data_IF_234650223832
#
_entry.id   IF_234650223832
#
_cell.length_a   1.000
_cell.length_b   1.000
_cell.length_c   1.000
_cell.angle_alpha   90.00
_cell.angle_beta   90.00
_cell.angle_gamma   90.00
#
_symmetry.space_group_name_H-M   'P 1'
#
loop_
_entity.id
_entity.type
_entity.pdbx_description
1 polymer ?
#
# COMPACT_ATOMS: atom_id res chain seq x y z
N UNK A 1 5.44 42.43 -39.51
CA UNK A 1 6.08 42.37 -41.52
C UNK A 1 5.64 43.22 -41.92
N UNK A 2 7.25 44.20 -41.88
CA UNK A 2 6.62 45.38 -43.17
C UNK A 2 5.86 44.97 -44.62
N UNK A 3 4.79 45.52 -44.65
CA UNK A 3 3.85 45.33 -46.12
C UNK A 3 4.71 45.97 -47.15
N UNK A 4 4.92 44.64 -48.35
CA UNK A 4 5.72 45.16 -49.41
C UNK A 4 5.13 46.30 -50.38
N UNK A 5 5.70 47.00 -50.51
CA UNK A 5 4.92 48.11 -51.87
C UNK A 5 4.20 47.55 -52.91
N UNK A 6 4.62 46.71 -53.19
CA UNK A 6 3.62 45.78 -54.92
C UNK A 6 3.36 44.13 -53.80
N UNK A 7 2.14 43.96 -54.64
CA UNK A 7 1.76 42.60 -54.01
C UNK A 7 2.74 41.71 -55.50
N UNK A 8 2.33 40.41 -54.78
CA UNK A 8 2.82 39.04 -55.46
C UNK A 8 2.55 39.21 -56.97
N UNK A 9 0.80 39.18 -57.31
CA UNK A 9 0.09 40.02 -58.20
C UNK A 9 0.68 40.91 -59.26
N UNK A 10 0.95 42.35 -58.94
CA UNK A 10 1.20 43.33 -59.50
C UNK A 10 2.80 42.80 -60.06
N UNK A 11 3.97 41.87 -58.73
CA UNK A 11 4.82 41.48 -59.62
C UNK A 11 4.97 40.79 -60.58
N UNK A 12 4.07 40.04 -60.87
CA UNK A 12 3.71 39.02 -61.79
C UNK A 12 3.37 39.88 -63.03
N UNK A 13 2.41 40.52 -62.85
CA UNK A 13 1.89 41.21 -64.34
C UNK A 13 3.32 41.90 -64.73
N UNK A 14 4.29 42.90 -63.82
CA UNK A 14 5.10 43.67 -64.81
C UNK A 14 5.94 42.58 -65.62
N UNK A 15 6.30 41.40 -64.90
CA UNK A 15 7.03 40.43 -65.70
C UNK A 15 6.60 39.73 -66.64
N UNK A 16 5.20 39.59 -66.70
CA UNK A 16 4.44 39.31 -67.94
C UNK A 16 4.46 40.26 -69.28
N UNK A 17 4.21 41.40 -68.55
CA UNK A 17 4.52 42.64 -69.58
C UNK A 17 6.17 42.70 -70.18
N UNK A 18 7.09 42.07 -69.53
CA UNK A 18 8.75 42.32 -69.98
C UNK A 18 8.37 40.69 -71.50
N UNK A 19 8.00 39.74 -70.67
CA UNK A 19 8.01 38.86 -71.12
C UNK A 19 7.15 38.78 -72.83
N UNK A 20 6.28 39.82 -72.53
CA UNK A 20 5.47 40.57 -73.57
C UNK A 20 6.49 40.92 -74.96
N UNK A 21 7.24 41.29 -74.60
CA UNK A 21 7.93 42.43 -75.95
C UNK A 21 8.20 43.71 -75.06
N UNK A 22 8.04 44.24 -74.06
CA UNK A 22 8.54 45.60 -73.35
C UNK A 22 9.46 45.91 -72.73
N UNK A 23 10.58 46.79 -73.49
CA UNK A 23 11.84 47.16 -72.46
C UNK A 23 11.94 46.83 -71.14
N UNK A 24 12.69 46.46 -70.47
CA UNK A 24 13.22 46.38 -69.13
C UNK A 24 12.96 47.73 -68.43
N UNK A 25 13.94 48.74 -68.95
CA UNK A 25 13.77 50.25 -68.46
C UNK A 25 12.51 50.84 -69.11
N UNK A 26 11.89 50.80 -69.61
CA UNK A 26 11.01 51.43 -69.55
C UNK A 26 9.47 51.00 -68.54
N UNK A 27 9.88 49.46 -68.35
CA UNK A 27 8.54 48.98 -67.03
C UNK A 27 9.00 49.45 -65.79
N UNK A 28 10.68 49.47 -65.40
CA UNK A 28 11.46 50.18 -64.39
C UNK A 28 10.84 51.74 -64.01
N UNK A 29 10.75 52.62 -65.20
CA UNK A 29 10.42 53.72 -65.16
C UNK A 29 8.72 53.97 -64.53
N UNK A 30 8.33 52.92 -65.56
CA UNK A 30 6.55 53.07 -65.24
C UNK A 30 6.09 52.92 -63.89
N UNK A 31 6.81 51.51 -63.33
CA UNK A 31 6.19 51.04 -61.75
C UNK A 31 7.55 51.62 -60.47
N UNK A 32 8.00 52.32 -61.38
CA UNK A 32 9.12 53.44 -60.04
C UNK A 32 9.84 52.37 -59.58
N UNK A 33 10.20 51.24 -59.90
CA UNK A 33 11.47 49.94 -59.34
C UNK A 33 12.91 50.16 -60.31
N UNK A 34 13.69 49.76 -59.49
CA UNK A 34 15.29 49.97 -60.25
C UNK A 34 15.17 48.50 -61.33
N UNK A 35 16.10 48.44 -61.98
CA UNK A 35 16.53 47.59 -62.90
C UNK A 35 16.82 46.27 -61.99
N UNK A 36 17.80 46.44 -60.67
CA UNK A 36 18.11 45.32 -59.83
C UNK A 36 16.77 44.51 -58.79
N UNK A 37 15.88 45.07 -59.12
CA UNK A 37 14.85 44.78 -58.06
C UNK A 37 14.17 44.30 -59.18
N UNK A 38 14.10 44.53 -60.47
CA UNK A 38 13.01 43.65 -61.77
C UNK A 38 13.85 42.25 -62.02
N UNK A 39 15.03 42.10 -62.35
CA UNK A 39 15.73 40.76 -62.37
C UNK A 39 15.57 40.53 -61.11
N UNK A 40 15.71 40.89 -59.88
CA UNK A 40 15.38 39.94 -58.36
C UNK A 40 13.94 39.13 -58.54
N UNK A 41 13.14 40.09 -59.22
CA UNK A 41 11.41 39.79 -59.18
C UNK A 41 11.54 38.39 -60.24
N UNK A 42 11.85 38.80 -61.59
CA UNK A 42 12.01 37.80 -62.32
C UNK A 42 12.72 36.33 -62.34
N UNK A 43 14.22 36.38 -61.58
CA UNK A 43 14.73 34.94 -60.70
C UNK A 43 13.99 34.89 -59.94
N UNK A 44 13.17 35.20 -59.11
CA UNK A 44 12.06 34.39 -57.98
C UNK A 44 10.49 34.02 -58.90
N UNK A 45 9.94 34.92 -59.52
CA UNK A 45 8.86 34.82 -59.75
C UNK A 45 8.90 34.37 -61.29
N UNK A 46 9.87 34.69 -62.03
CA UNK A 46 9.60 34.35 -63.58
C UNK A 46 9.15 32.78 -64.17
N UNK A 47 8.30 32.50 -64.68
CA UNK A 47 7.44 31.09 -65.11
C UNK A 47 6.67 30.68 -64.21
N UNK A 48 6.63 31.15 -63.14
CA UNK A 48 5.37 31.00 -62.40
C UNK A 48 3.89 31.73 -62.61
N UNK A 49 2.91 30.85 -62.74
CA UNK A 49 1.54 31.79 -62.55
C UNK A 49 1.36 32.09 -61.38
N UNK A 50 0.10 32.93 -61.19
CA UNK A 50 -0.50 32.84 -60.05
C UNK A 50 -1.30 32.13 -59.29
N UNK A 51 -1.62 30.92 -59.51
CA UNK A 51 -1.60 29.75 -59.03
C UNK A 51 -0.50 28.47 -58.09
N UNK A 52 0.76 29.12 -59.13
CA UNK A 52 1.48 28.28 -58.67
C UNK A 52 2.24 28.84 -57.67
N UNK A 53 2.15 30.30 -57.43
CA UNK A 53 2.72 31.39 -56.20
C UNK A 53 1.62 30.99 -54.78
N UNK A 54 0.48 30.86 -55.29
CA UNK A 54 -0.88 30.45 -54.22
C UNK A 54 -0.10 28.93 -53.64
N UNK A 55 0.25 28.36 -54.12
CA UNK A 55 0.45 26.51 -53.80
C UNK A 55 2.22 27.22 -53.37
N UNK A 56 2.62 27.53 -53.80
CA UNK A 56 4.35 27.65 -53.17
C UNK A 56 3.66 28.65 -51.83
N UNK A 57 3.08 29.65 -51.36
CA UNK A 57 2.69 29.91 -50.53
C UNK A 57 1.71 29.00 -49.34
N UNK A 58 1.14 28.28 -49.81
CA UNK A 58 0.51 27.28 -48.73
C UNK A 58 1.67 26.29 -48.30
N UNK A 59 2.72 26.04 -49.62
CA UNK A 59 3.25 25.02 -49.07
C UNK A 59 4.55 25.42 -48.27
N UNK A 60 5.25 27.05 -48.09
CA UNK A 60 5.65 27.64 -47.41
C UNK A 60 5.28 27.08 -46.08
N UNK A 61 3.39 27.89 -46.17
CA UNK A 61 2.73 28.03 -44.45
C UNK A 61 3.13 26.04 -44.12
N UNK A 62 2.43 25.50 -44.55
CA UNK A 62 2.01 24.15 -44.16
C UNK A 62 4.11 23.68 -43.72
N UNK A 63 5.20 23.79 -44.54
CA UNK A 63 6.50 23.88 -43.72
C UNK A 63 6.65 24.40 -42.59
N UNK A 64 6.38 25.22 -42.81
CA UNK A 64 6.60 26.38 -41.02
C UNK A 64 5.64 25.46 -39.91
N UNK A 65 4.23 25.32 -40.38
CA UNK A 65 3.72 24.25 -39.22
C UNK A 65 4.48 23.12 -38.72
N UNK A 66 4.71 22.10 -39.93
CA UNK A 66 5.71 21.32 -40.15
C UNK A 66 6.84 21.14 -39.11
N UNK A 67 7.46 22.19 -39.66
CA UNK A 67 8.68 22.20 -38.34
C UNK A 67 8.90 22.66 -36.93
N UNK A 68 7.49 23.62 -36.47
CA UNK A 68 6.89 23.27 -35.38
C UNK A 68 6.35 22.63 -34.84
N UNK A 69 5.71 21.43 -35.50
CA UNK A 69 5.36 20.29 -35.04
C UNK A 69 6.61 19.28 -34.90
N UNK A 70 7.74 19.15 -35.64
CA UNK A 70 8.84 18.47 -35.30
C UNK A 70 9.73 18.98 -34.30
N UNK A 71 9.56 20.71 -34.31
CA UNK A 71 10.72 20.89 -32.64
C UNK A 71 10.14 20.64 -31.55
N UNK A 72 8.59 21.06 -31.39
CA UNK A 72 7.80 19.98 -30.31
C UNK A 72 8.04 18.89 -30.21
N UNK A 73 7.98 17.86 -31.18
CA UNK A 73 8.01 15.94 -30.92
C UNK A 73 9.84 15.69 -31.21
N UNK A 74 10.59 16.16 -31.30
CA UNK A 74 12.03 16.27 -31.04
C UNK A 74 12.21 16.19 -29.56
N UNK A 75 11.77 17.99 -28.99
CA UNK A 75 11.56 18.11 -27.68
C UNK A 75 10.73 17.06 -26.61
N UNK A 76 9.71 16.88 -27.12
CA UNK A 76 9.25 15.95 -26.27
C UNK A 76 10.01 13.89 -26.47
N UNK A 77 10.12 13.68 -27.61
CA UNK A 77 11.03 12.43 -27.43
C UNK A 77 12.07 12.41 -26.49
N UNK A 78 13.02 13.70 -26.64
CA UNK A 78 14.47 13.93 -26.12
C UNK A 78 13.77 13.99 -24.49
N UNK A 79 13.26 14.25 -24.05
CA UNK A 79 12.47 14.40 -22.73
C UNK A 79 12.28 12.96 -22.12
N UNK A 80 11.13 12.30 -22.87
CA UNK A 80 10.74 11.36 -22.71
C UNK A 80 11.67 9.79 -22.91
N UNK A 81 13.29 9.88 -23.61
CA UNK A 81 14.38 9.49 -23.02
C UNK A 81 15.11 9.70 -22.19
N UNK A 82 15.39 10.60 -21.80
CA UNK A 82 15.85 11.06 -20.65
C UNK A 82 15.04 10.38 -19.06
N UNK A 83 13.67 10.62 -19.26
CA UNK A 83 12.53 10.45 -18.38
C UNK A 83 12.92 8.72 -18.38
N UNK A 84 12.74 8.01 -18.69
CA UNK A 84 12.38 6.36 -19.12
C UNK A 84 13.75 5.38 -19.42
N UNK A 85 14.39 5.20 -17.91
CA UNK A 85 14.94 4.37 -17.70
C UNK A 85 14.22 3.26 -16.87
N UNK A 86 12.03 3.56 -16.81
CA UNK A 86 11.87 2.47 -16.22
C UNK A 86 10.31 2.37 -16.74
N UNK A 87 9.48 1.67 -16.84
CA UNK A 87 7.94 1.42 -17.37
C UNK A 87 7.31 2.69 -16.12
N UNK A 88 6.85 3.80 -16.60
CA UNK A 88 6.18 4.96 -15.66
C UNK A 88 4.77 4.35 -15.40
N UNK A 89 4.09 3.32 -14.07
CA UNK A 89 2.77 2.96 -14.08
C UNK A 89 2.31 4.04 -12.57
N UNK A 90 3.08 4.95 -12.18
CA UNK A 90 2.46 5.75 -11.04
C UNK A 90 1.86 7.20 -11.53
N UNK A 91 0.92 7.70 -11.11
CA UNK A 91 0.45 9.19 -11.62
C UNK A 91 1.21 9.97 -10.53
N UNK A 92 1.90 9.70 -9.59
CA UNK A 92 2.84 10.42 -8.37
C UNK A 92 4.40 10.52 -9.14
N UNK A 93 4.31 9.46 -9.93
CA UNK A 93 6.19 9.35 -10.31
C UNK A 93 6.02 10.46 -11.61
N UNK A 94 4.49 10.02 -12.37
CA UNK A 94 4.67 11.01 -13.60
C UNK A 94 4.37 12.20 -13.22
N UNK A 95 3.71 12.97 -12.21
CA UNK A 95 3.85 14.30 -11.84
C UNK A 95 5.10 14.71 -11.43
N UNK A 96 6.25 13.73 -10.94
CA UNK A 96 7.39 14.43 -9.76
C UNK A 96 8.59 14.15 -11.50
N UNK A 97 8.13 13.62 -12.36
CA UNK A 97 8.98 13.89 -13.89
C UNK A 97 8.35 14.72 -14.26
N UNK A 98 7.13 15.53 -13.99
CA UNK A 98 6.80 16.70 -15.16
C UNK A 98 7.42 17.20 -14.19
N UNK A 99 7.62 17.89 -12.95
CA UNK A 99 8.05 18.66 -12.35
C UNK A 99 9.34 18.84 -12.61
N UNK A 100 10.24 17.74 -12.45
CA UNK A 100 11.61 17.76 -13.26
C UNK A 100 11.88 18.23 -14.25
N UNK A 101 10.87 18.00 -15.52
CA UNK A 101 11.15 18.37 -16.92
C UNK A 101 10.67 19.84 -16.74
N UNK A 102 10.05 20.56 -16.33
CA UNK A 102 9.65 22.10 -16.07
C UNK A 102 10.75 22.53 -15.45
N UNK A 103 11.47 21.59 -14.38
CA UNK A 103 12.74 22.88 -13.79
C UNK A 103 13.98 22.44 -14.54
N UNK A 104 14.22 21.74 -15.29
CA UNK A 104 15.25 21.37 -15.76
C UNK A 104 15.63 21.81 -17.33
N UNK A 105 14.34 21.62 -18.18
CA UNK A 105 14.13 21.95 -19.77
C UNK A 105 13.46 23.20 -20.03
N UNK A 106 12.91 23.84 -19.06
CA UNK A 106 12.08 25.38 -18.76
C UNK A 106 10.82 25.17 -19.65
N UNK A 107 10.33 23.67 -19.87
CA UNK A 107 9.35 23.73 -20.33
C UNK A 107 7.80 24.02 -20.06
N UNK A 108 6.76 24.28 -20.34
CA UNK A 108 5.63 24.57 -20.19
C UNK A 108 5.16 23.55 -19.47
N UNK A 109 4.20 23.96 -18.31
CA UNK A 109 3.49 22.73 -17.53
C UNK A 109 2.56 21.75 -18.59
N UNK A 110 2.14 22.99 -19.22
CA UNK A 110 1.15 22.20 -20.33
C UNK A 110 1.83 21.27 -21.24
N UNK A 111 2.93 21.17 -21.93
CA UNK A 111 3.88 20.15 -22.23
C UNK A 111 4.33 19.46 -21.64
N UNK A 112 4.88 19.84 -20.55
CA UNK A 112 5.00 18.41 -19.66
C UNK A 112 4.15 17.81 -19.22
N UNK A 113 2.87 18.05 -18.82
CA UNK A 113 1.61 17.02 -18.53
C UNK A 113 1.40 16.40 -19.79
N UNK A 114 1.36 17.04 -20.77
CA UNK A 114 0.82 15.93 -22.40
C UNK A 114 2.09 14.97 -22.47
N UNK A 115 3.05 15.25 -22.32
CA UNK A 115 4.55 14.87 -22.48
C UNK A 115 4.45 13.23 -21.23
N UNK A 116 3.99 13.92 -19.93
CA UNK A 116 3.91 12.63 -18.47
C UNK A 116 2.32 12.01 -18.74
N UNK A 117 1.71 12.10 -19.54
CA UNK A 117 0.33 11.69 -19.21
C UNK A 117 -0.13 12.21 -17.61
N UNK A 118 -0.60 13.51 -17.61
CA UNK A 118 -1.65 14.16 -16.21
C UNK A 118 -1.91 14.90 -16.78
N UNK A 119 -3.14 15.38 -15.61
CA UNK A 119 -3.76 16.25 -16.04
C UNK A 119 -2.97 17.74 -15.22
N UNK A 120 -2.95 18.69 -15.66
CA UNK A 120 -2.54 19.77 -15.20
C UNK A 120 -3.02 20.06 -13.44
N UNK A 121 -4.20 19.88 -13.20
CA UNK A 121 -5.02 19.83 -11.83
C UNK A 121 -4.00 18.88 -10.96
N UNK A 122 -3.92 17.85 -11.47
CA UNK A 122 -2.83 16.76 -10.99
C UNK A 122 -1.53 17.03 -10.34
N UNK A 123 -0.70 18.30 -11.86
CA UNK A 123 -0.08 18.35 -11.51
C UNK A 123 0.84 19.54 -10.49
N UNK A 124 -0.60 20.78 -10.34
CA UNK A 124 -0.93 21.50 -9.75
C UNK A 124 -1.00 21.28 -8.29
N UNK A 125 -1.62 19.77 -8.07
CA UNK A 125 -2.12 19.52 -6.64
C UNK A 125 -1.11 19.18 -5.84
N UNK A 126 -1.06 19.82 -4.64
CA UNK A 126 -0.45 19.72 -3.37
C UNK A 126 -1.38 18.96 -2.04
N UNK A 127 -0.35 18.28 -1.30
CA UNK A 127 -1.07 17.11 -0.44
C UNK A 127 -2.26 18.82 0.55
N UNK A 128 -2.92 18.55 0.92
CA UNK A 128 -4.00 19.36 2.11
C UNK A 128 -3.34 19.27 3.63
N UNK A 129 -2.56 17.99 3.59
CA UNK A 129 -2.78 17.24 5.38
C UNK A 129 -1.31 17.08 5.21
N UNK A 130 -0.40 17.88 4.60
CA UNK A 130 1.12 17.14 4.90
C UNK A 130 1.45 16.70 6.57
N UNK A 131 1.43 17.42 7.33
CA UNK A 131 1.57 17.58 8.90
C UNK A 131 1.03 16.40 9.43
N UNK A 132 -0.22 15.83 9.39
CA UNK A 132 -1.09 14.43 9.63
C UNK A 132 -0.43 13.94 8.82
N UNK A 133 -0.39 13.63 7.63
CA UNK A 133 0.40 12.00 6.85
C UNK A 133 1.72 11.87 7.70
N UNK A 134 2.58 13.00 7.89
CA UNK A 134 4.11 12.60 8.55
C UNK A 134 3.65 11.95 9.63
N UNK A 135 2.51 12.53 10.80
CA UNK A 135 2.22 11.81 12.14
C UNK A 135 2.00 10.37 11.60
N UNK A 136 0.99 9.81 10.39
CA UNK A 136 0.31 8.53 10.33
C UNK A 136 1.55 8.23 9.96
N UNK A 137 2.81 8.69 9.14
CA UNK A 137 3.68 7.66 9.26
C UNK A 137 4.76 7.48 10.23
N UNK A 138 5.03 8.42 10.63
CA UNK A 138 5.69 8.42 12.14
C UNK A 138 5.06 7.31 13.38
N UNK A 139 4.13 6.84 13.11
CA UNK A 139 2.81 5.99 14.17
C UNK A 139 3.26 4.41 13.62
N UNK A 140 3.09 4.75 12.20
CA UNK A 140 3.03 2.82 11.23
C UNK A 140 4.64 2.75 11.33
N UNK A 141 5.52 3.63 11.40
CA UNK A 141 6.71 3.18 11.46
C UNK A 141 7.38 2.81 13.20
N UNK A 142 6.94 3.90 13.87
CA UNK A 142 6.94 3.06 15.29
C UNK A 142 6.42 2.19 15.50
N UNK A 143 5.12 1.72 15.50
CA UNK A 143 3.90 0.33 15.35
C UNK A 143 5.04 -0.75 14.90
N UNK A 144 5.49 -0.60 13.70
CA UNK A 144 6.22 -1.71 13.03
C UNK A 144 7.75 -2.51 13.43
N UNK A 145 7.74 -1.15 14.46
CA UNK A 145 9.32 -1.37 15.00
C UNK A 145 9.04 -1.96 16.15
N UNK A 146 7.59 -1.78 17.25
CA UNK A 146 7.31 -2.40 18.36
C UNK A 146 6.69 -4.10 17.83
N UNK A 147 6.05 -3.66 16.75
CA UNK A 147 5.31 -4.98 16.44
C UNK A 147 6.03 -5.58 15.33
N UNK A 148 7.13 -6.19 14.89
CA UNK A 148 7.63 -6.66 13.80
C UNK A 148 6.84 -7.87 13.01
N UNK A 149 5.93 -8.25 13.68
CA UNK A 149 4.90 -9.04 12.71
C UNK A 149 4.01 -8.39 12.44
N UNK A 150 3.28 -7.50 12.88
CA UNK A 150 1.77 -7.33 12.44
C UNK A 150 2.03 -6.19 10.89
N UNK A 151 0.97 -6.79 9.89
CA UNK A 151 0.87 -6.32 9.08
C UNK A 151 -0.18 -4.84 9.25
N UNK A 152 0.23 -4.54 8.00
CA UNK A 152 -0.92 -3.15 7.81
C UNK A 152 -2.58 -3.28 7.89
N UNK A 153 -3.45 -4.38 8.10
CA UNK A 153 -4.65 -4.52 8.81
C UNK A 153 -4.22 -4.87 10.41
N UNK A 154 -3.57 -4.84 11.35
CA UNK A 154 -2.94 -4.87 12.63
C UNK A 154 -2.89 -3.31 12.33
N UNK A 155 -1.93 -2.86 12.34
CA UNK A 155 -1.39 -1.29 12.87
C UNK A 155 -2.49 -0.72 11.69
N UNK A 156 -3.45 -0.45 10.99
CA UNK A 156 -4.53 -0.08 10.83
C UNK A 156 -5.57 0.18 11.97
N UNK A 157 -5.85 -1.34 12.40
CA UNK A 157 -7.02 -1.71 13.43
C UNK A 157 -6.86 -0.51 14.62
N UNK A 158 -4.97 -1.11 15.02
CA UNK A 158 -4.92 -0.82 16.33
C UNK A 158 -4.73 0.94 16.43
N UNK A 159 -4.48 2.01 15.32
CA UNK A 159 -4.67 3.25 14.97
C UNK A 159 -6.07 3.88 15.23
N UNK A 160 -6.83 2.87 14.88
CA UNK A 160 -8.69 2.84 14.38
C UNK A 160 -9.23 2.62 16.38
N UNK A 161 -8.78 1.50 16.37
CA UNK A 161 -9.87 0.90 17.64
C UNK A 161 -9.42 1.17 19.07
N UNK A 162 -8.05 1.34 18.86
CA UNK A 162 -7.45 1.30 20.19
C UNK A 162 -6.86 3.01 20.53
N UNK A 163 -6.17 3.78 19.23
CA UNK A 163 -5.93 4.50 19.43
C UNK A 163 -6.92 6.33 19.02
N UNK A 164 -8.29 5.82 18.65
CA UNK A 164 -9.59 6.55 18.20
C UNK A 164 -9.14 7.37 17.14
N UNK A 165 -8.17 7.05 16.41
CA UNK A 165 -7.88 8.02 14.85
C UNK A 165 -9.30 7.47 14.19
N UNK A 166 -9.44 8.68 13.25
CA UNK A 166 -10.60 8.54 12.51
C UNK A 166 -10.10 8.62 11.18
N UNK A 167 -9.16 8.37 10.95
CA UNK A 167 -8.73 8.43 9.58
C UNK A 167 -9.12 7.30 8.51
N UNK A 168 -8.98 8.12 7.45
CA UNK A 168 -9.68 6.56 5.95
C UNK A 168 -8.78 6.11 5.86
N UNK A 169 -9.30 4.38 5.91
CA UNK A 169 -8.52 3.46 5.51
C UNK A 169 -7.60 3.67 4.34
N UNK A 170 -7.81 4.09 3.02
CA UNK A 170 -7.01 4.18 2.05
C UNK A 170 -5.98 5.46 2.34
N UNK A 171 -6.01 6.15 2.94
CA UNK A 171 -5.25 7.28 3.11
C UNK A 171 -3.81 6.73 4.05
N UNK A 172 -4.20 5.53 4.81
CA UNK A 172 -3.36 5.18 5.78
C UNK A 172 -2.70 4.15 5.24
N UNK A 173 -3.08 3.47 4.38
CA UNK A 173 -2.80 1.95 3.25
C UNK A 173 -1.54 3.15 2.03
N UNK A 174 -1.93 4.12 1.92
CA UNK A 174 -0.86 4.70 0.75
C UNK A 174 0.37 5.22 1.47
N UNK A 175 0.08 5.36 2.67
CA UNK A 175 1.21 5.94 3.39
C UNK A 175 2.19 4.72 3.91
N UNK A 176 1.19 3.72 4.36
CA UNK A 176 1.77 2.14 4.34
C UNK A 176 3.16 1.71 3.56
N UNK A 177 2.32 2.24 2.19
CA UNK A 177 2.84 1.57 0.98
C UNK A 177 3.88 2.48 0.49
N UNK A 178 4.07 4.17 0.72
CA UNK A 178 4.82 4.61 0.34
C UNK A 178 6.20 4.46 1.31
N UNK A 179 5.96 4.02 2.59
CA UNK A 179 7.09 3.90 3.83
C UNK A 179 7.65 2.46 3.40
N UNK A 180 7.44 1.58 2.26
CA UNK A 180 7.93 0.01 1.93
C UNK A 180 7.45 -0.60 3.55
N UNK A 181 6.91 -0.42 4.45
CA UNK A 181 6.62 -1.49 5.18
C UNK A 181 6.12 -3.05 5.52
N UNK A 182 5.73 -3.28 4.07
CA UNK A 182 5.04 -4.64 4.16
C UNK A 182 5.80 -5.47 4.12
N UNK A 183 5.44 -6.28 4.92
CA UNK A 183 6.06 -8.01 5.15
C UNK A 183 6.41 -8.33 4.24
N UNK A 184 7.54 -8.71 4.01
CA UNK A 184 7.87 -9.99 2.69
C UNK A 184 7.41 -11.09 3.11
N UNK A 185 6.41 -11.54 2.62
CA UNK A 185 5.53 -12.54 2.18
C UNK A 185 5.95 -13.29 1.24
N UNK A 186 7.07 -14.71 1.49
CA UNK A 186 7.08 -15.42 0.09
C UNK A 186 6.18 -16.09 0.07
N UNK A 187 5.65 -16.33 -1.26
CA UNK A 187 4.24 -16.91 -1.88
C UNK A 187 4.51 -18.43 -2.01
N UNK A 188 4.16 -19.07 -1.04
CA UNK A 188 3.49 -20.64 -0.90
C UNK A 188 2.37 -20.85 -1.80
N UNK A 189 2.96 -22.19 -2.57
CA UNK A 189 1.77 -22.48 -3.09
C UNK A 189 0.61 -22.70 -2.69
N UNK A 190 -0.92 -22.57 -2.56
CA UNK A 190 -2.26 -22.23 -2.30
C UNK A 190 -2.64 -23.54 -2.07
N UNK A 191 -2.58 -24.68 -1.44
CA UNK A 191 -3.09 -25.74 -1.49
C UNK A 191 -4.74 -25.43 -1.50
N UNK A 192 -5.76 -25.85 -2.52
CA UNK A 192 -7.22 -25.96 -2.38
C UNK A 192 -7.43 -27.05 -1.26
N UNK A 193 -7.94 -26.66 -0.07
CA UNK A 193 -8.12 -26.97 0.99
C UNK A 193 -9.68 -26.24 0.91
N UNK A 194 -10.47 -27.56 1.24
CA UNK A 194 -11.79 -27.37 1.74
C UNK A 194 -12.07 -26.73 2.66
N UNK A 195 -13.52 -25.55 2.91
CA UNK A 195 -13.30 -24.25 3.64
C UNK A 195 -13.91 -25.28 4.96
N UNK A 196 -13.33 -25.19 6.34
CA UNK A 196 -13.37 -25.65 7.48
C UNK A 196 -15.03 -25.35 7.34
N UNK A 197 -15.59 -26.02 8.19
CA UNK A 197 -17.37 -25.49 8.63
C UNK A 197 -16.68 -24.22 9.79
N UNK A 198 -17.50 -23.66 10.14
CA UNK A 198 -17.18 -22.38 10.95
C UNK A 198 -17.63 -23.05 12.26
N UNK A 199 -16.76 -22.92 13.10
CA UNK A 199 -16.97 -23.41 14.43
C UNK A 199 -17.81 -22.27 15.27
N UNK A 200 -18.70 -23.22 16.25
CA UNK A 200 -19.51 -22.23 16.65
C UNK A 200 -19.15 -20.99 17.59
N UNK A 201 -18.70 -19.61 17.38
CA UNK A 201 -18.50 -18.48 18.76
C UNK A 201 -19.40 -19.01 19.68
N UNK A 202 -18.87 -19.09 21.21
CA UNK A 202 -20.62 -18.80 22.34
C UNK A 202 -20.95 -17.61 22.25
N UNK A 203 -22.40 -17.46 23.00
CA UNK A 203 -22.82 -15.83 22.42
C UNK A 203 -22.11 -15.22 24.30
N UNK A 204 -22.07 -16.00 24.93
CA UNK A 204 -21.33 -15.30 26.05
C UNK A 204 -19.80 -15.60 26.67
N UNK A 205 -19.45 -14.78 27.45
CA UNK A 205 -18.12 -15.12 28.09
C UNK A 205 -18.43 -16.04 28.87
N UNK A 206 -17.34 -16.81 29.49
CA UNK A 206 -17.10 -18.41 30.33
C UNK A 206 -17.82 -19.13 29.53
N UNK A 207 -18.22 -19.66 28.36
CA UNK A 207 -18.95 -20.52 28.54
C UNK A 207 -18.72 -21.95 28.02
N UNK A 208 -17.09 -21.35 26.86
CA UNK A 208 -16.41 -22.39 26.92
C UNK A 208 -14.85 -22.17 26.91
N UNK A 209 -14.23 -22.17 27.54
CA UNK A 209 -12.65 -22.14 27.48
C UNK A 209 -11.84 -23.03 27.07
N UNK A 210 -11.25 -22.36 26.36
CA UNK A 210 -9.90 -23.54 25.29
C UNK A 210 -8.50 -23.67 25.86
N UNK A 211 -7.98 -24.89 25.98
CA UNK A 211 -6.53 -24.89 26.49
C UNK A 211 -5.87 -26.04 25.75
N UNK A 212 -4.36 -25.54 25.82
CA UNK A 212 -3.38 -26.32 25.10
C UNK A 212 -2.24 -25.69 25.28
N UNK A 213 -0.97 -26.79 25.11
CA UNK A 213 0.41 -26.87 25.47
C UNK A 213 1.19 -26.33 24.41
N UNK A 214 2.15 -25.60 24.58
CA UNK A 214 3.25 -25.35 23.86
C UNK A 214 4.34 -25.71 24.42
N UNK A 215 5.62 -26.13 23.61
CA UNK A 215 6.76 -26.21 24.18
C UNK A 215 7.94 -25.56 23.37
N UNK A 216 8.71 -25.08 24.30
CA UNK A 216 9.70 -24.03 23.42
C UNK A 216 11.21 -24.50 24.44
N UNK A 217 12.50 -24.02 23.99
CA UNK A 217 13.67 -23.95 24.61
C UNK A 217 14.52 -22.51 25.40
N UNK A 218 15.01 -22.72 26.39
CA UNK A 218 16.10 -21.57 26.97
C UNK A 218 17.12 -21.57 25.63
N UNK A 219 18.07 -20.39 26.06
CA UNK A 219 19.26 -20.40 25.59
C UNK A 219 19.84 -21.73 25.58
N UNK A 220 20.56 -22.06 27.17
CA UNK A 220 20.89 -23.25 27.75
C UNK A 220 20.73 -24.50 27.08
N UNK A 221 19.60 -24.35 26.43
CA UNK A 221 18.53 -25.96 25.97
C UNK A 221 17.65 -26.41 26.75
N UNK A 222 17.71 -26.17 27.98
CA UNK A 222 16.44 -26.73 28.38
C UNK A 222 15.18 -26.56 27.99
N UNK A 223 14.40 -27.42 27.78
CA UNK A 223 13.17 -27.13 27.49
C UNK A 223 12.36 -26.71 28.28
N UNK A 224 11.03 -26.05 27.95
CA UNK A 224 10.08 -25.58 28.76
C UNK A 224 9.11 -25.61 28.05
N UNK A 225 7.89 -25.51 28.81
CA UNK A 225 6.40 -26.06 28.68
C UNK A 225 5.39 -24.24 28.86
N UNK A 226 4.81 -24.14 28.32
CA UNK A 226 3.31 -23.11 28.32
C UNK A 226 2.20 -23.84 28.76
N UNK A 227 1.35 -23.44 29.12
CA UNK A 227 -0.18 -23.70 29.29
C UNK A 227 -0.78 -22.82 28.50
N UNK A 228 -1.56 -22.19 27.88
CA UNK A 228 -2.65 -21.33 26.88
C UNK A 228 -3.55 -21.86 27.87
N UNK A 229 -4.31 -20.88 28.38
CA UNK A 229 -5.65 -21.07 28.38
C UNK A 229 -6.43 -19.78 27.70
N UNK A 230 -7.57 -19.67 27.27
CA UNK A 230 -8.34 -18.65 26.27
C UNK A 230 -9.65 -18.61 26.23
N UNK A 231 -10.38 -17.61 26.08
CA UNK A 231 -11.85 -17.61 25.87
C UNK A 231 -12.43 -17.80 24.58
N UNK A 232 -13.16 -18.33 24.50
CA UNK A 232 -13.69 -19.14 22.74
C UNK A 232 -14.79 -17.94 22.76
N UNK A 233 -15.37 -16.83 23.79
CA UNK A 233 -15.96 -15.55 22.95
C UNK A 233 -15.49 -14.90 22.42
N UNK A 234 -14.46 -13.80 23.40
CA UNK A 234 -14.09 -12.59 23.00
C UNK A 234 -12.59 -13.10 22.43
N UNK A 235 -12.07 -14.56 22.50
CA UNK A 235 -10.76 -14.68 21.82
C UNK A 235 -9.73 -14.52 23.11
N UNK A 236 -10.03 -13.82 24.53
CA UNK A 236 -9.05 -12.82 25.51
C UNK A 236 -7.86 -14.32 26.16
N UNK A 237 -7.01 -14.05 26.10
CA UNK A 237 -6.46 -15.13 26.84
C UNK A 237 -6.30 -14.55 28.20
N UNK A 238 -6.81 -15.87 29.03
CA UNK A 238 -6.87 -16.07 30.35
C UNK A 238 -5.49 -16.24 31.22
N UNK A 239 -4.77 -17.04 30.55
CA UNK A 239 -3.26 -16.86 31.54
C UNK A 239 -2.74 -17.91 30.41
N UNK A 240 -1.30 -17.22 30.74
CA UNK A 240 -0.11 -18.16 30.23
C UNK A 240 0.66 -18.97 30.87
N UNK A 241 0.94 -20.11 31.50
CA UNK A 241 1.44 -20.73 32.70
C UNK A 241 2.87 -21.29 32.18
N UNK A 242 3.72 -21.00 32.37
CA UNK A 242 5.45 -21.81 32.00
C UNK A 242 6.31 -21.97 33.44
N UNK A 243 6.46 -22.81 32.62
CA UNK A 243 7.49 -23.59 33.68
C UNK A 243 7.83 -24.82 32.88
N UNK A 244 9.31 -25.27 33.78
CA UNK A 244 9.89 -26.73 33.00
C UNK A 244 9.23 -27.74 33.19
N UNK A 245 8.00 -28.05 33.85
CA UNK A 245 6.78 -29.23 34.11
C UNK A 245 5.35 -28.74 34.39
N UNK A 246 4.60 -29.36 33.78
CA UNK A 246 3.41 -28.70 34.11
C UNK A 246 2.63 -29.62 34.25
N UNK A 247 2.35 -30.55 35.61
CA UNK A 247 1.85 -31.76 36.17
C UNK A 247 0.38 -30.72 35.95
N UNK A 248 -0.34 -32.00 36.28
CA UNK A 248 -1.79 -31.69 36.61
C UNK A 248 -2.34 -30.57 37.58
N UNK A 249 -1.29 -30.99 38.98
CA UNK A 249 -1.71 -30.05 39.76
C UNK A 249 -1.60 -28.66 39.62
N UNK A 250 -0.56 -28.22 38.70
CA UNK A 250 -0.04 -27.23 38.45
C UNK A 250 -1.10 -26.58 37.32
N UNK A 251 -1.73 -27.59 36.59
CA UNK A 251 -2.82 -26.77 35.35
C UNK A 251 -3.98 -26.66 36.66
N UNK A 252 -4.22 -27.45 37.32
CA UNK A 252 -5.43 -27.27 38.62
C UNK A 252 -5.34 -25.97 38.70
N UNK A 253 -4.49 -25.62 39.52
CA UNK A 253 -4.00 -24.48 40.39
C UNK A 253 -4.24 -22.97 39.48
N UNK A 254 -3.79 -23.51 38.09
CA UNK A 254 -3.60 -22.10 37.06
C UNK A 254 -5.26 -21.57 36.74
N UNK A 255 -5.75 -22.72 36.24
CA UNK A 255 -7.20 -22.85 36.32
C UNK A 255 -8.32 -21.96 37.77
N UNK A 256 -8.03 -22.65 39.04
CA UNK A 256 -8.59 -21.90 39.98
C UNK A 256 -8.17 -20.49 40.13
N UNK A 257 -6.88 -20.33 39.73
CA UNK A 257 -6.68 -18.66 39.68
C UNK A 257 -6.93 -18.18 39.07
N UNK A 258 -7.64 -19.13 37.39
CA UNK A 258 -8.11 -17.51 36.67
C UNK A 258 -9.74 -17.81 37.07
N UNK A 259 -9.92 -18.47 37.43
CA UNK A 259 -11.93 -19.03 38.13
C UNK A 259 -12.09 -17.84 39.27
N UNK A 260 -11.01 -17.62 39.95
CA UNK A 260 -11.22 -16.47 41.11
C UNK A 260 -11.24 -15.02 40.68
N UNK A 261 -10.70 -14.69 39.30
CA UNK A 261 -11.47 -13.54 39.54
C UNK A 261 -12.08 -13.34 37.49
N UNK A 262 -12.37 -14.54 37.03
CA UNK A 262 -12.91 -14.38 35.98
C UNK A 262 -14.70 -15.35 36.07
N UNK A 263 -14.64 -16.12 37.29
CA UNK A 263 -15.65 -17.10 37.31
C UNK A 263 -15.38 -18.28 36.38
N UNK A 264 -16.23 -18.94 36.91
CA UNK A 264 -15.89 -20.78 36.72
C UNK A 264 -16.85 -20.72 34.74
N UNK A 265 -15.89 -21.84 34.11
CA UNK A 265 -16.76 -21.59 32.57
C UNK A 265 -17.30 -22.87 33.13
N UNK A 266 -18.40 -23.16 31.53
CA UNK A 266 -19.51 -24.48 31.87
C UNK A 266 -18.55 -25.79 30.79
N UNK A 267 -17.66 -25.18 30.40
CA UNK A 267 -16.68 -26.40 29.49
C UNK A 267 -15.32 -25.74 29.23
N UNK A 268 -14.64 -27.07 29.08
CA UNK A 268 -12.95 -27.03 28.82
C UNK A 268 -12.88 -27.16 27.98
N UNK A 269 -12.20 -27.45 26.77
CA UNK A 269 -12.20 -27.82 25.20
C UNK A 269 -10.64 -28.44 25.25
N UNK A 270 -10.06 -28.99 25.39
CA UNK A 270 -8.45 -29.63 25.03
C UNK A 270 -8.58 -31.26 23.98
N UNK A 271 -7.04 -31.14 23.66
CA UNK A 271 -6.85 -31.93 22.92
C UNK A 271 -6.73 -33.69 23.95
N UNK A 272 -6.55 -34.34 23.02
CA UNK A 272 -6.22 -35.74 23.86
C UNK A 272 -4.60 -36.03 24.13
N UNK A 273 -4.13 -35.02 24.44
CA UNK A 273 -2.45 -35.28 24.44
C UNK A 273 -2.46 -36.10 25.75
N UNK A 274 -1.33 -37.06 25.79
CA UNK A 274 -1.26 -37.67 27.04
C UNK A 274 -1.18 -37.24 28.35
N UNK A 275 -0.88 -35.24 28.01
CA UNK A 275 -0.22 -34.73 28.97
C UNK A 275 -1.85 -34.22 29.67
N UNK A 276 -3.20 -34.35 29.09
CA UNK A 276 -4.08 -34.07 29.37
C UNK A 276 -5.36 -34.85 30.38
N UNK A 277 -4.82 -36.32 30.22
CA UNK A 277 -5.80 -37.42 30.63
C UNK A 277 -5.32 -37.62 31.94
N UNK A 278 -5.01 -36.65 32.93
CA UNK A 278 -4.44 -37.39 34.41
C UNK A 278 -5.84 -37.62 35.00
N UNK A 279 -6.49 -38.55 35.68
CA UNK A 279 -7.19 -38.38 36.54
C UNK A 279 -7.70 -37.46 37.61
N UNK A 280 -6.09 -36.72 37.57
CA UNK A 280 -6.87 -35.34 38.92
C UNK A 280 -7.30 -34.33 38.05
N UNK A 281 -7.54 -34.07 36.84
CA UNK A 281 -8.16 -32.68 36.25
C UNK A 281 -9.46 -33.57 35.86
N UNK A 282 -9.60 -34.80 35.95
CA UNK A 282 -11.11 -34.84 35.38
C UNK A 282 -12.03 -35.06 36.81
N UNK A 283 -11.12 -35.40 37.92
CA UNK A 283 -11.65 -35.35 39.36
C UNK A 283 -11.84 -33.82 39.68
N UNK A 284 -11.12 -33.01 39.20
CA UNK A 284 -11.20 -31.83 39.70
C UNK A 284 -12.33 -30.93 39.04
N UNK A 285 -12.07 -31.50 37.88
CA UNK A 285 -13.82 -31.13 37.05
C UNK A 285 -15.02 -31.58 37.08
N UNK A 286 -14.75 -32.29 37.75
CA UNK A 286 -16.12 -33.69 37.74
C UNK A 286 -16.52 -32.57 39.45
N UNK A 287 -15.80 -32.48 40.32
CA UNK A 287 -16.29 -31.55 41.49
C UNK A 287 -16.28 -29.76 41.00
N UNK A 288 -15.89 -29.15 40.15
CA UNK A 288 -16.53 -27.74 39.80
C UNK A 288 -17.75 -27.82 38.75
N UNK A 289 -18.62 -29.26 38.57
CA UNK A 289 -19.38 -29.01 37.88
C UNK A 289 -19.30 -28.39 36.15
N UNK A 290 -17.99 -28.81 35.83
CA UNK A 290 -17.45 -28.14 34.54
C UNK A 290 -17.19 -29.18 33.81
N UNK A 291 -17.74 -29.07 32.33
CA UNK A 291 -17.64 -30.38 31.26
C UNK A 291 -16.70 -30.18 30.55
N UNK A 292 -15.39 -31.50 30.41
CA UNK A 292 -14.46 -31.53 29.80
C UNK A 292 -14.77 -32.17 28.07
N UNK A 293 -14.59 -31.41 26.98
CA UNK A 293 -14.62 -31.12 26.12
C UNK A 293 -13.21 -31.97 25.27
N UNK A 294 -13.43 -33.03 24.91
CA UNK A 294 -12.36 -33.58 24.47
C UNK A 294 -12.46 -33.32 22.87
N UNK A 295 -11.57 -33.08 22.15
CA UNK A 295 -11.48 -33.04 20.37
C UNK A 295 -11.14 -34.43 19.78
N UNK A 296 -11.87 -34.80 18.58
CA UNK A 296 -11.80 -36.24 17.98
C UNK A 296 -10.41 -36.18 17.13
N UNK A 297 -9.93 -37.29 17.69
CA UNK A 297 -8.77 -37.32 16.63
C UNK A 297 -8.45 -37.34 15.21
N UNK A 298 -7.83 -36.31 14.66
CA UNK A 298 -8.17 -35.67 13.22
C UNK A 298 -8.94 -34.91 12.95
N UNK A 299 -9.61 -34.04 13.75
CA UNK A 299 -10.19 -33.41 13.25
C UNK A 299 -9.76 -31.97 14.26
N UNK A 300 -8.59 -31.08 13.49
CA UNK A 300 -8.22 -30.00 13.72
C UNK A 300 -9.08 -28.56 13.86
N UNK A 301 -10.21 -28.77 13.26
CA UNK A 301 -11.01 -27.88 13.60
C UNK A 301 -11.40 -27.58 14.94
N UNK A 302 -11.84 -28.37 15.55
CA UNK A 302 -12.11 -27.96 17.20
C UNK A 302 -11.32 -27.81 17.69
N UNK A 303 -10.18 -27.53 17.45
CA UNK A 303 -9.29 -26.97 18.22
C UNK A 303 -8.78 -24.97 17.97
N UNK A 304 -9.48 -24.68 16.76
CA UNK A 304 -8.81 -23.91 15.90
C UNK A 304 -8.61 -22.71 16.69
N UNK A 305 -9.44 -22.45 17.32
CA UNK A 305 -9.46 -20.97 18.31
C UNK A 305 -7.79 -20.90 18.82
N UNK A 306 -7.43 -22.23 19.59
CA UNK A 306 -6.83 -22.03 20.66
C UNK A 306 -5.29 -21.95 19.99
N UNK A 307 -5.49 -23.14 18.77
CA UNK A 307 -4.34 -23.22 17.44
C UNK A 307 -3.55 -21.80 17.05
N UNK A 308 -4.75 -21.19 16.76
CA UNK A 308 -4.75 -19.60 16.16
C UNK A 308 -4.14 -18.84 17.25
N UNK A 309 -4.31 -19.15 18.56
CA UNK A 309 -3.72 -18.55 19.82
C UNK A 309 -2.23 -18.91 19.60
N UNK A 310 -2.37 -19.97 19.92
CA UNK A 310 -0.88 -20.59 20.02
C UNK A 310 -0.05 -19.27 18.78
N UNK A 311 -0.37 -19.98 17.38
CA UNK A 311 0.29 -19.40 16.40
C UNK A 311 0.71 -18.04 16.79
N UNK A 312 0.06 -17.14 17.68
CA UNK A 312 0.00 -15.84 17.42
C UNK A 312 1.11 -15.55 18.59
N UNK A 313 1.01 -16.13 19.85
CA UNK A 313 2.58 -16.25 20.80
C UNK A 313 3.44 -16.58 20.33
N UNK A 314 3.84 -17.71 19.25
CA UNK A 314 5.19 -18.32 18.87
C UNK A 314 5.52 -17.16 18.20
N UNK A 315 4.64 -16.82 16.97
CA UNK A 315 5.32 -15.88 16.10
C UNK A 315 5.06 -14.66 16.80
N UNK A 316 4.42 -14.07 17.99
CA UNK A 316 4.55 -12.42 18.01
C UNK A 316 5.47 -12.60 19.51
N UNK A 317 5.45 -13.11 19.90
CA UNK A 317 6.68 -13.34 21.50
C UNK A 317 7.57 -14.46 21.27
N UNK A 318 7.37 -15.44 20.98
CA UNK A 318 8.94 -16.67 21.55
C UNK A 318 9.64 -16.36 20.29
N UNK A 319 9.29 -16.45 19.41
CA UNK A 319 10.28 -16.20 18.09
C UNK A 319 10.80 -14.91 17.98
N UNK A 320 10.57 -13.92 19.01
CA UNK A 320 11.02 -12.92 19.07
C UNK A 320 11.89 -12.15 19.80
N UNK A 321 11.89 -13.19 20.95
CA UNK A 321 13.06 -13.51 22.31
C UNK A 321 14.18 -14.28 22.25
N UNK A 322 15.16 -14.46 22.78
CA UNK A 322 15.99 -15.89 23.43
C UNK A 322 16.12 -15.14 25.00
N UNK A 323 15.56 -16.55 25.60
CA UNK A 323 15.14 -16.39 27.41
C UNK A 323 16.19 -17.20 27.44
N UNK A 324 17.17 -16.66 28.87
CA UNK A 324 18.26 -17.11 29.65
C UNK A 324 17.83 -18.13 30.71
N UNK A 325 16.40 -17.48 31.14
CA UNK A 325 16.05 -18.01 32.79
C UNK A 325 14.50 -18.09 32.26
N UNK A 326 13.75 -19.24 33.36
CA UNK A 326 12.26 -19.27 33.17
C UNK A 326 11.72 -18.31 33.55
N UNK A 327 12.21 -17.67 34.55
CA UNK A 327 11.54 -16.34 35.34
C UNK A 327 11.61 -14.99 34.21
N UNK A 328 13.04 -14.87 33.30
CA UNK A 328 12.45 -13.88 31.83
C UNK A 328 11.18 -14.47 31.20
N UNK A 329 11.15 -15.51 31.06
CA UNK A 329 9.93 -16.09 29.99
C UNK A 329 8.43 -16.09 30.64
N UNK A 330 8.46 -16.19 31.82
CA UNK A 330 7.55 -15.42 33.21
C UNK A 330 6.67 -14.43 32.99
N UNK A 331 7.90 -13.44 33.03
CA UNK A 331 7.83 -12.14 33.36
C UNK A 331 7.38 -11.59 31.81
N UNK A 332 7.68 -11.66 30.62
CA UNK A 332 7.21 -11.20 29.30
C UNK A 332 6.04 -11.89 29.29
N UNK A 333 5.82 -13.47 29.27
CA UNK A 333 4.61 -14.15 29.23
C UNK A 333 3.42 -13.50 29.68
N UNK A 334 3.55 -12.74 30.99
CA UNK A 334 2.58 -11.91 31.47
C UNK A 334 2.76 -10.41 30.98
N UNK A 335 3.47 -10.11 30.45
CA UNK A 335 3.46 -8.39 29.98
C UNK A 335 2.79 -8.98 28.51
N UNK A 336 3.26 -9.56 27.90
CA UNK A 336 2.44 -10.29 26.37
C UNK A 336 1.11 -10.29 26.46
N UNK A 337 0.51 -11.16 27.27
CA UNK A 337 -0.77 -11.44 27.95
C UNK A 337 -1.15 -10.18 27.76
N UNK A 338 -1.02 -9.58 29.01
CA UNK A 338 -1.58 -8.18 28.97
C UNK A 338 -1.71 -7.33 27.52
N UNK A 339 -1.03 -7.25 27.04
CA UNK A 339 -0.86 -6.43 25.70
C UNK A 339 -1.52 -7.22 24.51
N UNK A 340 -1.65 -8.37 24.41
CA UNK A 340 -2.76 -9.45 23.60
C UNK A 340 -4.19 -8.83 24.07
N UNK A 341 -4.39 -8.83 24.87
CA UNK A 341 -5.77 -8.62 25.72
C UNK A 341 -6.09 -7.05 25.70
N UNK A 342 -5.48 -6.30 25.67
CA UNK A 342 -5.56 -4.76 26.14
C UNK A 342 -5.43 -4.17 24.44
N UNK A 343 -4.37 -4.16 23.99
CA UNK A 343 -3.76 -3.19 22.99
C UNK A 343 -3.84 -4.06 20.87
N UNK A 344 -3.85 -5.42 21.61
CA UNK A 344 -3.81 -5.95 20.32
C UNK A 344 -4.52 -6.22 19.18
N UNK A 345 -5.45 -5.67 18.51
CA UNK A 345 -6.63 -5.57 17.84
C UNK A 345 -6.37 -7.05 17.41
N UNK A 346 -7.57 -7.44 17.55
CA UNK A 346 -8.48 -9.15 16.96
C UNK A 346 -9.41 -9.43 15.70
N UNK A 347 -8.55 -9.69 14.63
CA UNK A 347 -9.29 -9.76 13.44
C UNK A 347 -11.12 -10.62 13.64
N UNK A 348 -10.96 -11.73 14.75
CA UNK A 348 -12.08 -12.37 15.22
C UNK A 348 -12.80 -12.06 16.05
N UNK A 349 -12.63 -10.83 16.28
CA UNK A 349 -13.84 -9.88 16.77
C UNK A 349 -13.71 -8.41 16.15
N UNK A 350 -13.85 -8.16 14.91
CA UNK A 350 -14.08 -7.47 13.80
C UNK A 350 -12.94 -6.15 14.34
N UNK A 351 -11.71 -7.14 14.75
CA UNK A 351 -10.88 -5.72 14.92
C UNK A 351 -10.70 -5.08 16.23
N UNK A 352 -11.77 -5.40 17.11
CA UNK A 352 -11.29 -4.94 18.61
C UNK A 352 -10.09 -6.04 19.33
N UNK A 353 -9.77 -5.17 20.67
CA UNK A 353 -8.98 -6.30 20.92
C UNK A 353 -10.04 -7.13 22.18
N UNK A 354 -9.48 -8.21 22.48
CA UNK A 354 -10.72 -8.84 23.75
C UNK A 354 -11.09 -8.43 24.62
N UNK A 355 -10.22 -7.27 25.37
CA UNK A 355 -11.01 -6.46 26.81
C UNK A 355 -12.03 -5.76 25.98
N UNK A 356 -12.11 -5.36 24.96
CA UNK A 356 -13.00 -4.19 24.16
C UNK A 356 -14.28 -4.71 23.97
N UNK A 357 -14.04 -6.09 23.17
CA UNK A 357 -15.17 -7.01 23.11
C UNK A 357 -15.88 -7.33 24.36
N UNK A 358 -15.33 -7.36 25.21
CA UNK A 358 -15.69 -8.07 26.63
C UNK A 358 -16.76 -6.91 27.01
N UNK A 359 -16.13 -5.79 27.38
CA UNK A 359 -16.76 -4.33 27.80
C UNK A 359 -18.00 -3.85 26.28
N UNK A 360 -18.23 -4.67 25.30
CA UNK A 360 -18.71 -4.39 24.74
C UNK A 360 -20.27 -5.11 24.80
N UNK A 361 -20.13 -6.50 25.29
CA UNK A 361 -21.28 -7.69 25.93
C UNK A 361 -21.28 -7.96 27.03
N UNK A 362 -21.10 -7.01 27.88
CA UNK A 362 -21.27 -6.21 29.59
C UNK A 362 -22.13 -4.96 29.20
#
# INVERSE_FOLDING_TARGET
>A
MKSDRFSDAQIMGVIRQAEGGVPVPDLCREHGISNATFYRWRAKYGGMDASMISQMKALEEENRRLKRMYADLSMQTDILKEALGKKLKRPAQRRELAAQAVAHHGVSIALACRIFGISETCFRYRPRLAAENDRIADLLVGLTQAHRRWGFGLCFLYLRNVQGHVWNHKRVYRIYRELELNLRIKPRRRLVREKPEKLSVPALPNTVWSMDFMADRLMDGRAFRLLNILDDFNREGLAIEVDFSLPACRVVRCLEQVMEWRGRPEAIRMDNGPEYVSHTLVSWAEKQGITLIYTQPGNPQQNAYIERYNRTVRQEWLEQYLFESIQDVQEVATQWLWTYNHDRPNMGNSGLTPAQKLKTAA
#
